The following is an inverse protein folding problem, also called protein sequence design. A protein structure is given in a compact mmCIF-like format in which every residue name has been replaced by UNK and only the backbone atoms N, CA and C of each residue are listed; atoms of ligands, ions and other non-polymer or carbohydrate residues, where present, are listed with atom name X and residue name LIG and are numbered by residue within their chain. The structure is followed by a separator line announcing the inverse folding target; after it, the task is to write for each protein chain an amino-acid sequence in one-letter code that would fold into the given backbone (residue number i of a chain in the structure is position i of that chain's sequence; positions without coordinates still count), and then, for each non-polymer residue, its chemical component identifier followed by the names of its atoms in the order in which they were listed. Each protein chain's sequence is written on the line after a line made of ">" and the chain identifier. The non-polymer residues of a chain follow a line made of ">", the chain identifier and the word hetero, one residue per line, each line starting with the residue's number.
data_IF_965129529920
#
_entry.id   IF_965129529920
#
_cell.length_a   1.000
_cell.length_b   1.000
_cell.length_c   1.000
_cell.angle_alpha   90.00
_cell.angle_beta   90.00
_cell.angle_gamma   90.00
#
_symmetry.space_group_name_H-M   'P 1'
#
loop_
_entity.id
_entity.type
_entity.pdbx_description
1 polymer ?
#
# COMPACT_ATOMS: atom_id res chain seq x y z
N UNK A 1 33.50 2.70 -15.12
CA UNK A 1 33.06 3.31 -16.08
C UNK A 1 31.35 2.79 -16.35
N UNK A 2 31.22 2.02 -16.25
CA UNK A 2 29.27 1.13 -16.65
C UNK A 2 28.56 1.49 -15.18
N UNK A 3 29.44 1.59 -13.89
CA UNK A 3 28.73 1.94 -12.56
C UNK A 3 28.35 3.54 -12.87
N UNK A 4 29.27 4.26 -13.18
CA UNK A 4 29.13 6.17 -13.22
C UNK A 4 28.05 6.20 -13.55
N UNK A 5 27.93 5.52 -15.10
CA UNK A 5 26.75 5.77 -16.30
C UNK A 5 25.70 5.59 -15.91
N UNK A 6 25.67 4.18 -15.08
CA UNK A 6 24.30 3.64 -14.51
C UNK A 6 23.72 4.48 -13.72
N UNK A 7 24.58 4.83 -12.67
CA UNK A 7 24.26 6.05 -11.60
C UNK A 7 23.57 7.41 -12.22
N UNK A 8 24.17 7.74 -12.93
CA UNK A 8 24.45 9.34 -13.81
C UNK A 8 22.63 8.64 -14.51
N UNK A 9 22.67 7.92 -15.45
CA UNK A 9 21.16 7.48 -16.21
C UNK A 9 20.12 7.39 -14.78
N UNK A 10 20.02 6.50 -13.39
CA UNK A 10 19.17 6.75 -12.25
C UNK A 10 18.60 7.90 -11.82
N UNK A 11 19.79 8.53 -12.00
CA UNK A 11 19.54 10.27 -11.12
C UNK A 11 18.95 11.16 -11.91
N UNK A 12 18.95 10.29 -13.48
CA UNK A 12 17.53 11.03 -14.64
C UNK A 12 16.18 11.39 -14.12
N UNK A 13 15.34 12.51 -14.18
CA UNK A 13 14.12 12.29 -13.87
C UNK A 13 13.55 10.99 -14.45
N UNK A 14 12.62 9.84 -13.88
CA UNK A 14 12.29 9.15 -14.68
C UNK A 14 10.67 9.54 -14.43
N UNK A 15 10.13 8.77 -15.64
CA UNK A 15 8.44 8.43 -15.56
C UNK A 15 7.91 7.59 -15.01
N UNK A 16 6.75 8.00 -13.96
CA UNK A 16 6.50 6.94 -13.25
C UNK A 16 4.70 7.04 -13.88
N UNK A 17 3.94 6.33 -14.44
CA UNK A 17 2.31 6.14 -14.32
C UNK A 17 1.93 5.17 -12.89
N UNK A 18 1.00 6.37 -12.26
CA UNK A 18 0.42 6.02 -11.19
C UNK A 18 -1.47 5.78 -11.95
N UNK A 19 -1.68 4.36 -11.83
CA UNK A 19 -3.02 4.16 -11.42
C UNK A 19 -3.97 4.73 -10.97
N UNK A 20 -4.96 5.70 -11.65
CA UNK A 20 -5.98 6.48 -10.57
C UNK A 20 -7.04 5.76 -10.80
N UNK A 21 -7.63 5.30 -9.62
CA UNK A 21 -8.86 4.10 -9.37
C UNK A 21 -10.40 5.25 -9.21
N UNK A 22 -11.16 4.59 -10.60
CA UNK A 22 -12.25 5.50 -10.44
C UNK A 22 -13.14 4.71 -8.78
N UNK A 23 -14.23 5.50 -8.43
CA UNK A 23 -15.39 5.37 -7.52
C UNK A 23 -16.01 4.32 -8.08
N UNK A 24 -16.83 3.46 -7.14
CA UNK A 24 -17.78 2.52 -7.58
C UNK A 24 -19.08 3.21 -7.83
N UNK A 25 -19.77 3.13 -8.63
CA UNK A 25 -21.33 3.43 -9.11
C UNK A 25 -21.89 3.30 -7.33
N UNK A 26 -22.94 4.16 -6.69
CA UNK A 26 -24.05 3.75 -5.52
C UNK A 26 -25.16 3.41 -6.29
N UNK A 27 -25.40 2.09 -5.10
CA UNK A 27 -26.27 1.38 -5.84
C UNK A 27 -27.90 1.54 -4.66
N UNK A 28 -28.94 1.82 -5.62
CA UNK A 28 -30.41 1.98 -4.83
C UNK A 28 -31.48 1.09 -5.20
N UNK A 29 -32.43 0.93 -4.27
CA UNK A 29 -33.64 0.09 -4.46
C UNK A 29 -34.36 0.85 -5.55
N UNK A 30 -35.33 -0.06 -6.47
CA UNK A 30 -36.53 0.39 -6.83
C UNK A 30 -37.03 1.95 -7.01
N UNK A 31 -37.14 2.35 -5.61
CA UNK A 31 -37.52 3.24 -4.93
C UNK A 31 -36.40 4.43 -4.30
N UNK A 32 -35.39 4.33 -4.98
CA UNK A 32 -34.24 5.82 -5.30
C UNK A 32 -33.50 5.25 -3.44
N UNK A 33 -34.17 4.69 -2.64
CA UNK A 33 -33.29 4.09 -1.30
C UNK A 33 -32.24 3.81 -1.81
N UNK A 34 -30.74 4.25 -1.19
CA UNK A 34 -29.45 4.16 -0.82
C UNK A 34 -29.21 2.59 -0.28
N UNK A 35 -28.56 1.55 -1.15
CA UNK A 35 -28.45 0.21 -0.28
C UNK A 35 -27.13 -0.04 -0.20
N UNK A 36 -26.29 1.25 -1.32
CA UNK A 36 -24.73 1.41 -0.85
C UNK A 36 -24.27 2.27 -1.69
N UNK A 37 -22.93 3.21 -1.15
CA UNK A 37 -22.69 4.13 -1.11
C UNK A 37 -21.05 4.13 -0.89
N UNK A 38 -20.30 5.43 -1.18
CA UNK A 38 -19.29 5.05 -1.03
C UNK A 38 -19.26 6.44 0.39
N UNK A 39 -18.51 5.84 0.93
CA UNK A 39 -17.96 7.30 2.32
C UNK A 39 -16.39 7.20 2.37
N UNK A 40 -16.06 8.64 2.81
CA UNK A 40 -14.45 9.19 2.60
C UNK A 40 -13.81 8.02 4.21
N UNK A 41 -12.88 8.20 4.08
CA UNK A 41 -12.56 6.95 5.28
C UNK A 41 -11.23 7.93 5.19
N UNK A 42 -10.12 8.29 6.27
CA UNK A 42 -9.37 8.64 6.66
C UNK A 42 -8.69 7.24 7.08
N UNK A 43 -6.80 7.86 6.48
CA UNK A 43 -6.30 6.37 7.27
C UNK A 43 -5.34 7.00 7.67
N UNK A 44 -4.35 6.26 8.72
CA UNK A 44 -3.20 6.57 9.27
C UNK A 44 -2.29 5.12 9.27
N UNK A 45 -1.11 5.54 8.38
CA UNK A 45 0.36 4.47 8.13
C UNK A 45 1.41 4.98 8.51
N UNK A 46 2.28 3.55 8.19
CA UNK A 46 3.31 3.64 8.10
C UNK A 46 4.38 2.96 7.22
N UNK A 47 4.91 3.98 6.39
CA UNK A 47 6.18 3.58 5.35
C UNK A 47 7.60 3.60 5.57
N UNK A 48 7.61 2.48 6.15
CA UNK A 48 9.31 2.26 6.62
C UNK A 48 10.37 2.21 5.50
N UNK A 49 10.13 2.33 4.55
CA UNK A 49 10.91 2.98 3.46
C UNK A 49 11.43 4.32 3.81
N UNK A 50 10.45 5.24 4.40
CA UNK A 50 11.10 6.56 4.71
C UNK A 50 12.27 6.84 5.82
N UNK A 51 11.70 5.78 7.30
CA UNK A 51 12.63 5.33 8.14
C UNK A 51 13.93 4.78 7.76
N UNK A 52 14.43 3.91 6.82
CA UNK A 52 15.08 3.35 6.28
C UNK A 52 16.30 3.82 5.72
N UNK A 53 15.88 5.56 5.19
CA UNK A 53 16.88 6.16 4.51
C UNK A 53 17.59 7.03 5.80
N UNK A 54 16.98 6.61 7.16
CA UNK A 54 17.50 7.90 8.60
C UNK A 54 18.69 6.42 8.70
N UNK A 55 20.13 6.71 9.05
CA UNK A 55 21.38 5.95 9.63
C UNK A 55 20.84 4.98 10.88
N UNK A 56 21.58 3.71 10.81
CA UNK A 56 21.45 2.97 11.68
C UNK A 56 21.82 3.61 13.08
N UNK A 57 23.19 3.84 12.74
CA UNK A 57 23.76 4.38 14.28
C UNK A 57 24.57 5.72 13.56
N UNK A 58 25.14 6.65 14.19
CA UNK A 58 25.82 7.84 13.81
C UNK A 58 27.33 7.71 15.11
N UNK A 59 28.19 8.30 14.92
CA UNK A 59 29.11 8.70 15.92
C UNK A 59 28.89 10.36 16.13
N UNK A 60 28.58 10.23 17.34
CA UNK A 60 28.38 11.59 17.86
C UNK A 60 29.88 11.75 19.25
N UNK A 61 29.95 13.05 18.92
CA UNK A 61 31.60 13.67 19.78
C UNK A 61 30.63 14.75 20.66
N UNK A 62 30.51 13.79 22.20
CA UNK A 62 30.52 14.73 23.05
C UNK A 62 31.01 15.54 23.37
N UNK A 63 30.02 16.62 24.57
CA UNK A 63 31.13 17.90 24.84
C UNK A 63 33.26 17.55 25.42
N UNK A 64 33.08 16.86 26.06
CA UNK A 64 33.90 16.10 26.55
C UNK A 64 34.98 15.27 25.74
N UNK A 65 34.63 15.22 24.01
CA UNK A 65 35.47 14.74 23.28
C UNK A 65 35.72 13.58 22.72
N UNK A 66 34.97 12.98 23.38
CA UNK A 66 34.18 11.27 23.67
C UNK A 66 33.65 10.57 22.65
N UNK A 67 34.01 9.84 21.34
CA UNK A 67 33.29 9.48 20.59
C UNK A 67 32.10 8.63 20.78
N UNK A 68 30.94 8.63 20.99
CA UNK A 68 30.24 7.21 21.33
C UNK A 68 29.41 7.07 19.89
N UNK A 69 28.94 5.78 19.61
CA UNK A 69 28.13 5.38 18.32
C UNK A 69 26.47 4.97 19.41
N UNK A 70 25.84 6.65 19.09
CA UNK A 70 24.36 6.51 19.25
C UNK A 70 23.50 5.90 18.08
N UNK A 71 22.50 4.80 18.68
CA UNK A 71 21.32 4.06 17.65
C UNK A 71 20.21 5.15 17.10
N UNK A 72 20.57 5.85 16.64
CA UNK A 72 20.00 7.44 16.06
C UNK A 72 18.32 6.39 15.56
N UNK A 73 18.41 5.93 14.23
CA UNK A 73 17.14 5.02 14.19
C UNK A 73 16.03 4.21 14.84
N UNK A 74 16.90 4.25 15.98
CA UNK A 74 15.88 2.94 17.45
C UNK A 74 15.27 4.15 17.80
N UNK A 75 16.32 5.05 18.38
CA UNK A 75 15.84 6.39 19.05
C UNK A 75 14.45 7.07 18.07
N UNK A 76 15.04 6.97 16.88
CA UNK A 76 13.77 7.59 16.41
C UNK A 76 12.83 7.06 16.32
N UNK A 77 12.41 5.86 15.79
CA UNK A 77 11.11 4.70 15.92
C UNK A 77 10.70 4.49 17.53
N UNK A 78 11.28 4.76 18.50
CA UNK A 78 11.06 4.89 19.88
C UNK A 78 10.18 6.22 19.85
N UNK A 79 10.66 7.23 20.05
CA UNK A 79 10.10 9.14 19.64
C UNK A 79 8.94 9.12 18.63
N UNK A 80 8.73 8.11 17.62
CA UNK A 80 7.51 8.36 16.24
C UNK A 80 6.83 7.56 16.85
N UNK A 81 6.59 5.92 17.57
CA UNK A 81 5.88 5.18 18.43
C UNK A 81 5.01 6.13 19.33
N UNK A 82 6.23 6.79 19.99
CA UNK A 82 5.44 7.28 21.56
C UNK A 82 4.43 8.68 20.83
N UNK A 83 4.83 9.48 19.66
CA UNK A 83 3.84 10.11 19.16
C UNK A 83 3.05 9.75 18.58
N UNK A 84 2.87 8.76 17.87
CA UNK A 84 1.73 8.19 16.89
C UNK A 84 0.86 7.56 18.54
N UNK A 85 1.50 6.94 19.55
CA UNK A 85 0.52 6.37 20.42
C UNK A 85 -0.45 7.68 21.27
N UNK A 86 -0.12 9.00 21.49
CA UNK A 86 -0.36 9.81 21.60
C UNK A 86 -1.78 9.68 20.95
N UNK A 87 -1.39 10.56 19.38
CA UNK A 87 -2.43 10.83 18.99
C UNK A 87 -3.49 9.95 18.48
N UNK A 88 -3.08 8.42 18.45
CA UNK A 88 -4.28 7.77 18.03
C UNK A 88 -4.90 7.03 19.25
N UNK A 89 -4.14 7.46 20.44
CA UNK A 89 -4.58 6.71 22.14
C UNK A 89 -4.54 5.59 21.54
N UNK A 90 -3.46 4.69 21.03
CA UNK A 90 -2.77 3.24 21.12
C UNK A 90 -1.81 3.26 21.84
N UNK A 91 -1.29 1.73 22.30
CA UNK A 91 -0.73 1.57 23.01
C UNK A 91 0.62 1.40 22.42
N UNK A 92 1.81 1.86 23.23
CA UNK A 92 3.03 2.52 22.54
C UNK A 92 3.90 0.95 21.91
N UNK A 93 3.83 0.14 23.03
CA UNK A 93 4.85 -1.50 22.54
C UNK A 93 4.20 -1.59 21.79
N UNK A 94 2.58 -1.46 21.26
CA UNK A 94 2.07 -2.57 20.32
C UNK A 94 2.64 -2.00 18.95
N UNK A 95 2.74 -0.22 18.68
CA UNK A 95 3.34 0.52 18.15
C UNK A 95 4.42 0.23 17.42
N UNK A 96 5.70 0.13 18.20
CA UNK A 96 7.24 0.05 17.96
C UNK A 96 7.11 -1.46 17.24
N UNK A 97 6.31 -2.29 17.93
CA UNK A 97 6.14 -3.83 17.82
C UNK A 97 5.92 -3.82 16.29
N UNK A 98 4.74 -3.44 16.03
CA UNK A 98 4.40 -3.32 14.46
C UNK A 98 4.94 -2.69 13.63
N UNK A 99 6.33 -1.80 13.96
CA UNK A 99 7.35 -0.75 12.99
C UNK A 99 7.81 -2.14 13.00
N UNK A 100 8.71 -2.73 13.97
CA UNK A 100 9.73 -3.98 13.71
C UNK A 100 9.23 -5.29 13.01
N UNK A 101 7.74 -5.47 13.18
CA UNK A 101 7.31 -6.65 12.76
C UNK A 101 7.25 -6.89 10.65
N UNK A 102 6.47 -5.27 10.58
CA UNK A 102 6.16 -5.02 9.47
C UNK A 102 7.62 -4.84 8.71
N UNK A 103 8.17 -3.88 9.21
CA UNK A 103 9.98 -3.65 8.55
C UNK A 103 10.35 -4.30 7.76
N UNK A 104 10.49 -5.74 8.19
CA UNK A 104 11.34 -7.06 7.51
C UNK A 104 9.88 -7.21 6.30
N UNK A 105 8.74 -6.99 6.13
CA UNK A 105 7.51 -7.53 5.30
C UNK A 105 7.36 -6.54 4.17
N UNK A 106 7.20 -5.27 4.47
CA UNK A 106 6.73 -4.23 3.54
C UNK A 106 7.66 -2.84 3.93
N UNK A 107 8.70 -3.44 3.91
CA UNK A 107 9.84 -2.35 3.62
C UNK A 107 9.86 -1.10 2.23
N UNK A 108 9.08 -1.40 1.77
CA UNK A 108 8.81 -0.37 0.66
C UNK A 108 7.44 0.29 0.75
N UNK A 109 6.01 -0.30 0.76
CA UNK A 109 5.12 -0.26 0.87
C UNK A 109 4.39 0.28 2.05
N UNK A 110 3.89 1.24 1.75
CA UNK A 110 2.94 2.03 3.41
C UNK A 110 2.24 1.08 4.07
N UNK A 111 2.12 0.71 5.24
CA UNK A 111 0.76 -0.28 5.92
C UNK A 111 0.16 0.38 6.44
N UNK A 112 -1.49 0.66 6.72
CA UNK A 112 -2.32 1.38 7.44
C UNK A 112 -2.29 0.20 9.23
N UNK A 113 -1.86 1.68 9.97
CA UNK A 113 -2.09 1.06 11.27
C UNK A 113 -3.58 1.38 11.62
N UNK A 114 -4.06 2.55 11.47
CA UNK A 114 -5.44 2.49 11.87
C UNK A 114 -6.41 3.32 10.97
N UNK A 115 -7.54 2.56 10.19
CA UNK A 115 -8.26 3.40 9.32
C UNK A 115 -9.28 3.64 9.98
N UNK A 116 -10.02 4.94 9.53
CA UNK A 116 -11.16 5.46 9.93
C UNK A 116 -10.70 6.34 11.06
N UNK A 117 -9.75 7.01 10.85
CA UNK A 117 -9.55 8.62 12.30
C UNK A 117 -10.61 9.36 11.85
N UNK A 118 -10.94 10.35 12.90
CA UNK A 118 -11.42 11.73 12.51
C UNK A 118 -10.72 12.74 11.32
N UNK A 119 -11.33 13.08 10.86
CA UNK A 119 -11.21 14.07 9.85
C UNK A 119 -10.17 15.58 10.86
N UNK A 120 -10.29 15.42 11.95
CA UNK A 120 -9.60 16.26 12.71
C UNK A 120 -8.42 15.66 12.87
N UNK A 121 -8.66 14.94 13.35
CA UNK A 121 -6.62 13.83 13.72
C UNK A 121 -5.97 13.97 12.12
N UNK A 122 -6.75 13.56 11.06
CA UNK A 122 -6.03 13.46 10.12
C UNK A 122 -5.53 14.61 9.46
N UNK A 123 -6.23 15.67 9.59
CA UNK A 123 -5.65 16.79 9.22
C UNK A 123 -4.34 17.45 9.83
N UNK A 124 -4.27 17.30 11.33
CA UNK A 124 -2.98 17.31 12.05
C UNK A 124 -2.31 16.86 11.86
N UNK A 125 -1.95 15.35 11.39
CA UNK A 125 -1.07 14.33 11.21
C UNK A 125 -0.79 14.56 9.64
N UNK A 126 -1.73 15.07 9.02
CA UNK A 126 -1.00 15.01 7.62
C UNK A 126 -0.24 16.55 7.49
N UNK A 127 -0.32 17.70 8.27
CA UNK A 127 0.47 18.67 8.36
C UNK A 127 1.94 18.25 9.04
N UNK A 128 1.30 17.56 9.93
CA UNK A 128 3.33 16.88 10.58
C UNK A 128 4.05 15.62 9.87
N UNK A 129 2.94 15.21 8.40
CA UNK A 129 4.00 14.40 7.72
C UNK A 129 5.48 14.43 7.13
N UNK A 130 4.82 15.87 7.06
CA UNK A 130 6.88 16.26 5.95
C UNK A 130 7.75 16.28 7.66
N UNK A 131 7.62 16.43 8.89
CA UNK A 131 8.31 16.37 9.91
C UNK A 131 8.22 15.12 10.37
N UNK A 132 7.88 14.20 10.52
CA UNK A 132 8.10 12.69 10.60
C UNK A 132 8.29 11.63 9.19
N UNK A 133 9.39 11.35 9.41
CA UNK A 133 9.91 10.19 8.07
C UNK A 133 9.13 8.98 8.34
N UNK A 134 8.61 8.47 7.60
CA UNK A 134 7.25 7.02 7.49
C UNK A 134 6.48 7.86 8.43
N UNK A 135 5.33 8.50 8.30
CA UNK A 135 4.28 8.84 8.62
C UNK A 135 3.49 8.76 6.86
N UNK A 136 2.71 7.97 6.84
CA UNK A 136 1.68 7.89 5.84
C UNK A 136 0.30 8.26 6.20
N UNK A 137 -0.15 9.20 5.29
CA UNK A 137 -1.68 9.54 5.80
C UNK A 137 -2.30 9.79 4.49
N UNK A 138 -3.16 9.06 4.39
CA UNK A 138 -3.88 8.61 2.96
C UNK A 138 -5.83 9.24 3.38
N UNK A 139 -6.24 9.69 2.52
CA UNK A 139 -7.92 9.21 2.20
C UNK A 139 -8.21 8.20 1.03
N UNK A 140 -8.79 7.24 1.36
CA UNK A 140 -9.58 6.53 0.52
C UNK A 140 -11.05 6.40 1.02
N UNK A 141 -11.79 5.65 -0.49
CA UNK A 141 -13.06 5.55 -0.03
C UNK A 141 -13.32 4.34 0.77
N UNK A 142 -14.09 3.98 1.48
CA UNK A 142 -14.74 2.97 1.86
C UNK A 142 -16.53 2.81 1.31
N UNK A 143 -17.02 1.83 1.14
CA UNK A 143 -18.02 1.04 0.67
C UNK A 143 -19.15 0.98 2.23
N UNK A 144 -19.88 2.09 2.49
CA UNK A 144 -21.23 1.92 3.00
C UNK A 144 -22.79 1.19 3.01
N UNK A 145 -22.99 0.29 3.54
CA UNK A 145 -24.10 -0.72 3.24
C UNK A 145 -25.36 0.25 4.73
N UNK A 146 -25.90 0.94 3.80
CA UNK A 146 -27.02 1.70 5.37
C UNK A 146 -27.50 0.57 6.08
N UNK A 147 -28.32 -0.52 5.82
CA UNK A 147 -29.11 -1.42 6.24
C UNK A 147 -27.97 -2.96 6.76
N UNK A 148 -26.33 -2.57 6.43
CA UNK A 148 -25.59 -3.47 6.86
C UNK A 148 -26.02 -4.89 6.61
N UNK A 149 -26.08 -5.54 6.77
CA UNK A 149 -26.07 -6.86 6.87
C UNK A 149 -26.95 -7.53 6.04
N UNK A 150 -28.34 -7.43 6.09
CA UNK A 150 -29.09 -7.26 4.89
C UNK A 150 -29.28 -7.29 3.43
N UNK A 151 -28.27 -5.92 3.50
CA UNK A 151 -28.48 -5.48 1.63
C UNK A 151 -26.69 -6.83 1.45
N UNK A 152 -26.03 -6.05 2.46
CA UNK A 152 -24.73 -6.99 2.33
C UNK A 152 -24.84 -8.61 1.46
N UNK A 153 -25.85 -9.28 2.23
CA UNK A 153 -25.80 -10.69 1.91
C UNK A 153 -26.57 -11.04 0.50
N UNK A 154 -27.33 -9.82 0.28
CA UNK A 154 -28.18 -9.80 -1.04
C UNK A 154 -26.60 -9.27 -2.47
N UNK A 155 -26.27 -8.46 -2.20
CA UNK A 155 -25.59 -7.48 -3.41
C UNK A 155 -24.09 -8.20 -2.76
N UNK A 156 -23.88 -8.76 -1.68
CA UNK A 156 -22.32 -8.91 -1.57
C UNK A 156 -21.61 -7.64 -0.82
N UNK A 157 -20.40 -7.68 -0.82
CA UNK A 157 -19.74 -6.91 0.30
C UNK A 157 -18.70 -6.15 -0.71
N UNK A 158 -17.92 -5.59 0.02
CA UNK A 158 -16.44 -4.86 -0.33
C UNK A 158 -15.21 -5.03 0.82
N UNK A 159 -14.15 -5.66 0.59
CA UNK A 159 -13.52 -5.79 1.60
C UNK A 159 -11.77 -5.56 1.12
N UNK A 160 -10.80 -6.12 2.13
CA UNK A 160 -9.71 -5.99 1.80
C UNK A 160 -9.31 -7.14 0.84
N UNK A 161 -8.45 -7.06 -0.06
CA UNK A 161 -8.02 -8.42 -1.40
C UNK A 161 -7.49 -9.34 0.31
N UNK A 162 -7.55 -10.79 0.19
CA UNK A 162 -7.31 -11.68 0.99
C UNK A 162 -5.53 -11.66 0.43
N UNK A 163 -4.81 -12.40 1.16
CA UNK A 163 -3.46 -13.06 1.30
C UNK A 163 -3.11 -14.28 0.25
N UNK A 164 -4.48 -14.80 -0.18
CA UNK A 164 -4.34 -15.97 -0.57
C UNK A 164 -4.74 -15.48 -2.45
N UNK A 165 -5.87 -14.70 -2.40
CA UNK A 165 -6.59 -13.57 -3.76
C UNK A 165 -5.48 -13.19 -3.86
N UNK A 166 -4.36 -12.13 -3.34
CA UNK A 166 -3.19 -11.34 -3.82
C UNK A 166 -2.32 -12.47 -4.57
N UNK A 167 -1.94 -13.62 -3.55
CA UNK A 167 -1.13 -14.38 -4.13
C UNK A 167 -1.45 -14.78 -5.53
N UNK A 168 -2.71 -15.60 -5.63
CA UNK A 168 -3.18 -16.01 -7.03
C UNK A 168 -2.71 -14.90 -8.13
N UNK A 169 -3.41 -13.67 -7.90
CA UNK A 169 -3.56 -13.00 -8.48
C UNK A 169 -2.03 -12.35 -9.12
N UNK A 170 -0.59 -12.26 -8.13
CA UNK A 170 0.75 -12.06 -8.35
C UNK A 170 0.74 -13.48 -8.86
N UNK A 171 0.44 -14.50 -9.04
CA UNK A 171 0.77 -15.74 -9.66
C UNK A 171 0.70 -15.48 -11.34
N UNK A 172 -0.30 -15.26 -11.75
CA UNK A 172 -1.41 -14.90 -12.26
C UNK A 172 -0.69 -13.99 -13.26
N UNK A 173 -0.15 -12.70 -13.05
CA UNK A 173 0.70 -11.81 -13.37
C UNK A 173 1.93 -12.23 -13.94
N UNK A 174 2.59 -12.75 -12.80
CA UNK A 174 4.41 -13.36 -13.53
C UNK A 174 3.96 -14.57 -14.95
N UNK A 175 2.92 -15.56 -14.59
CA UNK A 175 2.85 -16.50 -15.49
C UNK A 175 2.26 -15.95 -17.17
N UNK A 176 1.15 -14.57 -17.27
CA UNK A 176 1.33 -13.90 -18.73
C UNK A 176 2.58 -13.21 -18.71
N UNK A 177 2.92 -12.56 -17.71
CA UNK A 177 4.24 -11.74 -18.52
C UNK A 177 5.39 -12.91 -19.14
N UNK A 178 5.92 -13.92 -18.50
CA UNK A 178 6.45 -15.30 -18.54
C UNK A 178 6.05 -15.77 -20.07
N UNK A 179 4.71 -15.46 -20.17
CA UNK A 179 3.93 -16.19 -21.26
C UNK A 179 4.31 -15.48 -23.24
N UNK A 180 4.30 -13.48 -22.60
CA UNK A 180 4.61 -13.03 -23.10
C UNK A 180 6.01 -13.02 -23.81
N UNK A 181 7.27 -13.34 -22.76
CA UNK A 181 8.45 -13.01 -22.35
C UNK A 181 8.87 -14.26 -23.89
N UNK A 182 8.78 -15.51 -23.83
CA UNK A 182 8.71 -16.57 -23.97
C UNK A 182 8.20 -16.60 -26.01
N UNK A 183 7.44 -15.96 -26.25
CA UNK A 183 7.21 -15.49 -27.36
C UNK A 183 7.85 -14.77 -28.30
N UNK A 184 8.33 -13.49 -27.26
CA UNK A 184 8.92 -12.26 -27.80
C UNK A 184 11.34 -13.18 -28.12
N UNK A 185 11.05 -14.11 -27.18
CA UNK A 185 12.52 -14.92 -27.28
C UNK A 185 12.04 -16.13 -28.52
N UNK A 186 11.05 -16.14 -29.22
CA UNK A 186 10.77 -17.29 -30.29
C UNK A 186 10.42 -19.04 -29.36
N UNK A 187 10.12 -18.80 -28.38
CA UNK A 187 9.84 -20.25 -27.74
C UNK A 187 8.46 -20.52 -27.81
N UNK A 188 8.14 -21.67 -27.73
CA UNK A 188 7.02 -21.75 -27.52
C UNK A 188 6.33 -21.66 -26.40
N UNK A 189 4.93 -20.34 -26.24
CA UNK A 189 4.59 -20.01 -24.75
C UNK A 189 3.67 -20.92 -24.68
N UNK A 190 3.55 -21.31 -23.55
CA UNK A 190 2.30 -21.71 -22.41
C UNK A 190 1.29 -21.06 -22.15
N UNK A 191 -0.02 -20.88 -23.27
CA UNK A 191 -0.97 -20.15 -23.26
C UNK A 191 -1.90 -20.87 -21.77
N UNK A 192 -2.55 -19.98 -21.30
CA UNK A 192 -3.34 -20.11 -19.89
C UNK A 192 -4.57 -21.11 -20.82
N UNK A 193 -5.55 -21.53 -19.51
CA UNK A 193 -6.45 -21.90 -20.13
C UNK A 193 -7.65 -21.33 -20.80
N UNK A 194 -8.18 -21.22 -22.00
CA UNK A 194 -9.05 -20.76 -22.42
C UNK A 194 -8.97 -19.72 -23.71
N UNK A 195 -7.17 -19.21 -23.55
CA UNK A 195 -6.82 -18.12 -24.41
C UNK A 195 -5.90 -18.73 -25.30
N UNK A 196 -5.86 -18.70 -26.72
CA UNK A 196 -5.29 -18.88 -28.24
C UNK A 196 -4.60 -18.23 -28.62
N UNK A 197 -4.06 -16.55 -28.55
CA UNK A 197 -3.52 -15.76 -28.92
C UNK A 197 -2.70 -14.91 -28.00
N UNK A 198 -1.61 -14.90 -28.35
CA UNK A 198 -0.85 -13.56 -27.25
C UNK A 198 -1.41 -12.12 -27.19
N UNK A 199 -2.32 -11.92 -28.26
CA UNK A 199 -2.96 -10.64 -28.38
C UNK A 199 -4.22 -10.51 -27.03
N UNK A 200 -4.83 -11.72 -26.75
CA UNK A 200 -5.37 -11.71 -25.56
C UNK A 200 -4.43 -11.60 -24.31
N UNK A 201 -3.52 -12.46 -24.50
CA UNK A 201 -2.91 -12.92 -23.27
C UNK A 201 -2.03 -10.85 -22.84
N UNK A 202 -1.82 -10.53 -23.76
CA UNK A 202 -1.42 -9.10 -23.68
C UNK A 202 -2.66 -7.71 -23.33
N UNK A 203 -3.34 -8.76 -23.77
CA UNK A 203 -5.09 -7.47 -23.09
C UNK A 203 -5.10 -7.90 -21.54
N UNK A 204 -5.26 -8.96 -21.27
CA UNK A 204 -5.68 -9.45 -20.15
C UNK A 204 -5.01 -9.13 -18.87
N UNK A 205 -3.26 -9.03 -19.59
CA UNK A 205 -2.14 -8.39 -18.62
C UNK A 205 -2.04 -6.99 -18.36
N UNK A 206 -2.89 -6.32 -19.61
CA UNK A 206 -2.95 -5.06 -19.69
C UNK A 206 -4.39 -4.73 -18.48
N UNK A 207 -5.36 -5.67 -18.53
CA UNK A 207 -6.49 -5.41 -17.64
C UNK A 207 -5.91 -5.85 -16.30
N UNK A 208 -5.66 -6.31 -16.16
CA UNK A 208 -5.16 -6.90 -14.23
C UNK A 208 -4.35 -6.17 -14.23
N UNK A 209 -3.26 -5.49 -14.77
CA UNK A 209 -2.33 -4.44 -14.70
C UNK A 209 -3.18 -2.91 -14.39
N UNK A 210 -4.38 -2.72 -14.95
CA UNK A 210 -4.81 -1.40 -14.82
C UNK A 210 -5.67 -1.65 -13.68
N UNK A 211 -6.35 -2.99 -13.06
CA UNK A 211 -6.96 -3.25 -11.41
C UNK A 211 -5.90 -2.62 -10.71
N UNK A 212 -4.63 -2.97 -10.85
CA UNK A 212 -3.53 -2.40 -9.89
C UNK A 212 -3.79 -2.74 -8.25
N UNK A 213 -3.82 -3.88 -8.31
CA UNK A 213 -4.35 -4.50 -6.83
C UNK A 213 -2.93 -4.36 -5.98
N UNK A 214 -3.25 -3.70 -5.08
CA UNK A 214 -1.89 -3.66 -4.07
C UNK A 214 -2.63 -4.27 -2.61
N UNK A 215 -1.38 -4.59 -1.81
CA UNK A 215 -2.35 -5.33 -0.65
C UNK A 215 -3.38 -4.04 0.26
N UNK A 216 -3.41 -3.27 -0.20
CA UNK A 216 -4.43 -2.97 1.08
C UNK A 216 -6.15 -2.04 -0.36
N UNK A 217 -6.16 -3.03 -1.66
CA UNK A 217 -6.94 -3.04 -2.51
C UNK A 217 -8.20 -3.33 -1.98
N UNK A 218 -9.03 -3.30 -2.15
CA UNK A 218 -10.56 -3.43 -1.85
C UNK A 218 -11.63 -4.68 -3.28
N UNK A 219 -11.36 -5.34 -2.62
CA UNK A 219 -12.23 -6.53 -3.51
C UNK A 219 -13.47 -6.77 -3.35
N UNK A 220 -14.25 -7.33 -4.17
CA UNK A 220 -15.78 -7.44 -4.00
C UNK A 220 -16.09 -8.97 -3.60
N UNK A 221 -16.45 -8.89 -2.67
CA UNK A 221 -16.74 -10.76 -1.74
C UNK A 221 -18.20 -10.77 -2.25
N UNK A 222 -18.58 -12.35 -2.72
CA UNK A 222 -20.28 -12.61 -2.38
C UNK A 222 -20.37 -12.61 -0.68
N UNK A 223 -21.98 -12.47 -0.51
CA UNK A 223 -22.34 -12.70 0.73
C UNK A 223 -22.58 -13.99 0.88
#
# INVERSE_FOLDING_TARGET
>A
VQHEKKKEEAYRPQRRSVPEHCDRAGVCDRFGKTLAENVLQYNVGISYRAIRDIPTRIWHTDEQGNKRLVPVRKDYIKKFADFLAQELHMDRDFVEDTIHAKASVLGSVPYILQANVSERTFLRLKMLEKDWPGLHVESSVRRHYPEGRTVADLLGYVGPISAEEHRKITRELGNLRECIRAYEEGEDPKFPAGISSVDQVRKLLHELEMHAYGLNSLIGKLG
#
